data_IF_558703081434
#
_entry.id   IF_558703081434
#
_cell.length_a   1.000
_cell.length_b   1.000
_cell.length_c   1.000
_cell.angle_alpha   90.00
_cell.angle_beta   90.00
_cell.angle_gamma   90.00
#
_symmetry.space_group_name_H-M   'P 1'
#
loop_
_entity.id
_entity.type
_entity.pdbx_description
1 polymer ?
#
# COMPACT_ATOMS: atom_id res chain seq x y z
N UNK A 1 37.09 -5.28 22.49
CA UNK A 1 36.52 -4.43 22.18
C UNK A 1 36.13 -3.95 21.37
N UNK A 2 37.22 -3.79 20.27
CA UNK A 2 37.23 -3.30 18.33
C UNK A 2 36.08 -4.59 18.10
N UNK A 3 35.99 -5.26 18.06
CA UNK A 3 35.06 -6.26 17.54
C UNK A 3 33.62 -6.40 17.72
N UNK A 4 33.44 -5.49 18.96
CA UNK A 4 32.33 -5.17 19.64
C UNK A 4 31.23 -4.10 18.63
N UNK A 5 32.47 -3.10 18.98
CA UNK A 5 32.40 -1.76 18.00
C UNK A 5 31.59 -1.77 16.35
N UNK A 6 32.55 -2.66 16.03
CA UNK A 6 32.46 -3.19 14.48
C UNK A 6 30.73 -3.88 13.83
N UNK A 7 30.48 -4.33 14.72
CA UNK A 7 29.50 -5.23 14.97
C UNK A 7 28.37 -4.27 15.26
N UNK A 8 28.10 -3.12 16.57
CA UNK A 8 27.71 -2.25 16.75
C UNK A 8 27.10 -0.96 15.61
N UNK A 9 28.65 -0.54 14.70
CA UNK A 9 28.50 0.30 13.32
C UNK A 9 27.73 -0.77 12.20
N UNK A 10 27.98 -1.83 12.03
CA UNK A 10 27.17 -2.59 11.05
C UNK A 10 26.14 -2.76 11.21
N UNK A 11 25.24 -3.15 12.53
CA UNK A 11 23.89 -2.78 13.09
C UNK A 11 22.80 -1.50 13.30
N UNK A 12 24.07 -0.23 13.46
CA UNK A 12 23.78 0.81 12.84
C UNK A 12 23.26 0.71 11.23
N UNK A 13 23.53 0.39 10.60
CA UNK A 13 24.14 0.75 8.97
C UNK A 13 23.01 0.06 8.21
N UNK A 14 22.71 -1.17 9.04
CA UNK A 14 21.13 -2.14 8.67
C UNK A 14 20.11 -1.17 8.75
N UNK A 15 19.96 -0.32 10.15
CA UNK A 15 18.83 0.58 10.53
C UNK A 15 18.76 1.51 9.81
N UNK A 16 19.68 2.46 9.59
CA UNK A 16 19.75 3.62 8.38
C UNK A 16 19.43 3.29 7.19
N UNK A 17 19.30 1.94 6.65
CA UNK A 17 18.85 1.51 4.84
C UNK A 17 17.57 1.25 5.01
N UNK A 18 16.61 1.41 6.12
CA UNK A 18 15.52 1.23 6.23
C UNK A 18 14.55 2.36 4.90
N UNK A 19 13.54 1.73 3.87
CA UNK A 19 13.02 2.68 3.37
C UNK A 19 12.42 3.56 4.34
N UNK A 20 12.35 5.13 3.76
CA UNK A 20 11.63 5.74 5.00
C UNK A 20 10.19 5.25 4.25
N UNK A 21 8.78 5.57 5.21
CA UNK A 21 7.75 5.00 5.08
C UNK A 21 7.21 6.58 4.69
N UNK A 22 7.03 6.50 2.99
CA UNK A 22 6.40 7.35 2.11
C UNK A 22 5.02 7.39 2.95
N UNK A 23 4.82 8.55 2.62
CA UNK A 23 2.93 8.99 2.98
C UNK A 23 1.86 7.83 2.48
N UNK A 24 1.17 6.91 2.64
CA UNK A 24 0.27 6.42 2.12
C UNK A 24 -1.21 7.68 1.33
N UNK A 25 -1.18 7.38 0.25
CA UNK A 25 -2.58 8.21 -0.41
C UNK A 25 -3.26 7.09 -0.56
N UNK A 26 -4.64 7.66 0.19
CA UNK A 26 -5.90 6.97 -0.11
C UNK A 26 -7.02 7.74 -0.95
N UNK A 27 -7.61 6.67 -2.34
CA UNK A 27 -8.30 7.05 -3.38
C UNK A 27 -9.60 6.23 -3.11
N UNK A 28 -10.44 7.38 -3.30
CA UNK A 28 -12.11 6.69 -3.52
C UNK A 28 -12.42 6.82 -5.09
N UNK A 29 -13.06 5.10 -4.90
CA UNK A 29 -13.12 4.63 -6.34
C UNK A 29 -15.13 4.41 -6.53
N UNK A 30 -15.93 5.51 -6.93
CA UNK A 30 -17.01 5.00 -7.34
C UNK A 30 -17.27 4.43 -8.36
N UNK A 31 -18.39 3.11 -7.92
CA UNK A 31 -18.87 2.33 -9.10
C UNK A 31 -20.29 2.30 -9.04
N UNK A 32 -21.17 2.00 -10.13
CA UNK A 32 -22.42 2.09 -10.19
C UNK A 32 -22.92 0.66 -10.06
N UNK A 33 -22.86 -0.42 -10.19
CA UNK A 33 -22.96 -1.93 -10.21
C UNK A 33 -23.03 -1.88 -8.46
N UNK A 34 -23.43 -2.90 -8.39
CA UNK A 34 -23.38 -4.12 -6.94
C UNK A 34 -22.08 -4.77 -7.02
N UNK A 35 -21.83 -5.15 -5.61
CA UNK A 35 -20.48 -5.54 -5.61
C UNK A 35 -20.15 -6.95 -6.18
N UNK A 36 -21.19 -7.54 -6.47
CA UNK A 36 -21.23 -8.71 -7.46
C UNK A 36 -20.75 -8.40 -8.91
N UNK A 37 -20.99 -7.21 -9.35
CA UNK A 37 -21.34 -7.55 -10.61
C UNK A 37 -19.52 -7.57 -11.39
N UNK A 38 -19.69 -7.83 -12.69
CA UNK A 38 -18.15 -7.92 -13.15
C UNK A 38 -16.99 -7.02 -13.00
N UNK A 39 -17.84 -5.21 -13.45
CA UNK A 39 -17.05 -3.94 -13.11
C UNK A 39 -16.40 -4.08 -11.62
N UNK A 40 -17.01 -3.92 -10.80
CA UNK A 40 -16.91 -4.11 -9.41
C UNK A 40 -15.90 -5.02 -8.86
N UNK A 41 -16.11 -6.14 -9.29
CA UNK A 41 -14.97 -7.16 -9.24
C UNK A 41 -13.52 -6.93 -9.69
N UNK A 42 -13.81 -6.22 -10.54
CA UNK A 42 -12.58 -5.77 -11.73
C UNK A 42 -12.08 -4.56 -10.55
N UNK A 43 -13.07 -3.67 -10.56
CA UNK A 43 -12.16 -2.45 -9.43
C UNK A 43 -11.37 -2.78 -8.03
N UNK A 44 -11.87 -3.93 -7.48
CA UNK A 44 -11.67 -4.64 -6.49
C UNK A 44 -9.73 -5.58 -6.69
N UNK A 45 -9.89 -6.00 -7.79
CA UNK A 45 -8.50 -6.74 -8.40
C UNK A 45 -7.40 -5.39 -8.70
N UNK A 46 -7.90 -4.41 -9.53
CA UNK A 46 -7.25 -3.51 -9.38
C UNK A 46 -6.51 -2.22 -8.27
N UNK A 47 -7.66 -1.98 -7.54
CA UNK A 47 -7.72 -1.98 -6.40
C UNK A 47 -6.56 -2.62 -4.99
N UNK A 48 -6.37 -4.10 -5.52
CA UNK A 48 -5.27 -4.89 -4.38
C UNK A 48 -4.32 -4.57 -5.50
N UNK A 49 -3.84 -4.61 -6.92
CA UNK A 49 -2.70 -4.64 -7.51
C UNK A 49 -2.08 -3.44 -7.56
N UNK A 50 -2.99 -2.38 -7.20
CA UNK A 50 -2.22 -0.74 -6.86
C UNK A 50 -1.62 -1.03 -5.58
N UNK A 51 -2.28 -1.21 -3.75
CA UNK A 51 -1.91 -1.41 -3.02
C UNK A 51 -0.30 -2.41 -2.99
N UNK A 52 0.09 -3.66 -3.74
CA UNK A 52 1.05 -4.59 -4.30
C UNK A 52 1.95 -4.09 -4.68
N UNK A 53 1.52 -3.29 -5.88
CA UNK A 53 2.57 -2.59 -6.41
C UNK A 53 3.57 -1.78 -6.37
N UNK A 54 2.32 -0.55 -5.65
CA UNK A 54 2.79 0.40 -4.90
C UNK A 54 3.44 0.32 -3.91
N UNK A 55 3.98 -1.30 -2.75
CA UNK A 55 4.41 -1.15 -1.68
C UNK A 55 3.44 -0.34 -0.37
N UNK A 56 2.21 -0.33 -0.61
CA UNK A 56 1.04 0.56 0.37
C UNK A 56 1.14 1.78 0.55
N UNK A 57 1.90 2.48 -0.74
CA UNK A 57 1.97 4.08 -0.69
C UNK A 57 0.54 4.41 -1.38
N UNK A 58 0.06 3.93 -2.26
CA UNK A 58 -1.57 3.78 -3.03
C UNK A 58 -2.65 2.74 -2.57
N UNK A 59 -3.73 3.44 -2.12
CA UNK A 59 -4.59 2.24 -1.11
C UNK A 59 -6.08 3.01 -2.20
N UNK A 60 -6.63 2.17 -2.85
CA UNK A 60 -7.75 1.94 -3.40
C UNK A 60 -9.10 1.57 -2.40
N UNK A 61 -10.16 2.23 -2.24
CA UNK A 61 -11.15 2.10 -1.67
C UNK A 61 -12.48 2.04 -2.41
N UNK A 62 -12.73 1.07 -2.61
CA UNK A 62 -13.85 0.82 -3.36
C UNK A 62 -15.39 1.03 -3.31
N UNK A 63 -15.93 1.80 -3.58
CA UNK A 63 -17.75 2.39 -2.96
C UNK A 63 -18.74 2.05 -4.15
N UNK A 64 -19.09 0.68 -4.19
CA UNK A 64 -19.90 0.40 -5.01
C UNK A 64 -21.53 1.02 -4.63
N UNK A 65 -22.30 0.68 -5.73
CA UNK A 65 -23.73 0.97 -6.00
C UNK A 65 -23.98 2.17 -5.61
N UNK A 66 -23.50 3.23 -6.42
CA UNK A 66 -23.73 4.90 -6.55
C UNK A 66 -23.71 5.00 -4.81
N UNK A 67 -22.38 4.71 -4.22
CA UNK A 67 -22.67 5.30 -2.50
C UNK A 67 -21.84 6.39 -2.37
N UNK A 68 -21.26 7.09 -3.37
CA UNK A 68 -20.73 8.19 -3.61
C UNK A 68 -20.97 9.37 -4.71
N UNK A 69 -22.44 9.53 -4.88
CA UNK A 69 -23.28 10.37 -5.42
C UNK A 69 -23.51 9.51 -7.02
#
# INVERSE_FOLDING_TARGET
>A
MKKWILVLTALALVFAALPAAADTVVLRLGETHVADYPTTKGNYEFARLVEERTGGRIKIEVYHSSQLG
#
